data_IF_339941651310
#
_entry.id   IF_339941651310
#
_cell.length_a   1.000
_cell.length_b   1.000
_cell.length_c   1.000
_cell.angle_alpha   90.00
_cell.angle_beta   90.00
_cell.angle_gamma   90.00
#
_symmetry.space_group_name_H-M   'P 1'
#
loop_
_entity.id
_entity.type
_entity.pdbx_description
1 polymer ?
#
# COMPACT_ATOMS: atom_id res chain seq x y z
N UNK A 1 -12.61 12.34 -6.68
CA UNK A 1 -11.53 11.90 -6.17
C UNK A 1 -10.80 13.36 -6.37
N UNK A 2 -10.60 14.05 -7.50
CA UNK A 2 -10.10 15.52 -7.31
C UNK A 2 -9.56 16.27 -6.30
N UNK A 3 -10.97 17.02 -6.04
CA UNK A 3 -10.82 17.95 -5.07
C UNK A 3 -9.73 17.12 -3.63
N UNK A 4 -10.06 16.21 -3.38
CA UNK A 4 -9.19 15.40 -2.33
C UNK A 4 -7.46 15.43 -2.55
N UNK A 5 -7.05 15.94 -4.13
CA UNK A 5 -5.76 15.67 -4.27
C UNK A 5 -4.53 16.09 -3.28
N UNK A 6 -4.01 15.25 -2.59
CA UNK A 6 -2.98 16.06 -1.68
C UNK A 6 -3.22 16.36 -0.47
N UNK A 7 -4.44 15.70 0.07
CA UNK A 7 -5.20 15.87 1.02
C UNK A 7 -5.22 14.60 2.43
N UNK A 8 -5.65 14.95 3.63
CA UNK A 8 -5.44 13.90 4.24
C UNK A 8 -7.03 13.26 4.46
N UNK A 9 -7.06 11.94 4.00
CA UNK A 9 -8.36 11.67 3.71
C UNK A 9 -8.46 10.27 4.56
N UNK A 10 -9.50 10.00 4.94
CA UNK A 10 -10.38 8.86 5.45
C UNK A 10 -11.19 7.56 4.50
N UNK A 11 -10.72 6.52 3.66
CA UNK A 11 -11.72 6.14 2.65
C UNK A 11 -12.58 5.00 3.28
N UNK A 12 -13.58 4.58 3.60
CA UNK A 12 -15.04 3.99 3.96
C UNK A 12 -15.46 3.06 2.68
N UNK A 13 -14.94 1.58 2.24
CA UNK A 13 -15.68 0.41 1.85
C UNK A 13 -16.73 -0.20 2.10
N UNK A 14 -17.89 -0.49 1.44
CA UNK A 14 -19.39 -1.00 1.93
C UNK A 14 -19.02 -2.41 2.27
N UNK A 15 -18.01 -2.99 1.90
CA UNK A 15 -17.49 -4.56 1.60
C UNK A 15 -16.28 -4.84 2.31
N UNK A 16 -15.34 -4.51 3.21
CA UNK A 16 -14.20 -3.82 4.17
C UNK A 16 -14.96 -3.17 5.11
N UNK A 17 -14.40 -4.11 6.46
CA UNK A 17 -14.35 -3.53 7.54
C UNK A 17 -12.81 -1.86 8.18
N UNK A 18 -11.73 -2.05 6.99
CA UNK A 18 -11.21 -1.25 7.51
C UNK A 18 -11.16 -0.26 6.84
N UNK A 19 -10.24 0.63 7.62
CA UNK A 19 -10.88 2.23 7.05
C UNK A 19 -9.28 2.97 6.42
N UNK A 20 -9.28 2.96 5.75
CA UNK A 20 -7.73 3.56 4.82
C UNK A 20 -7.79 4.98 5.12
N UNK A 21 -6.62 5.41 6.13
CA UNK A 21 -6.32 7.04 6.13
C UNK A 21 -5.16 7.24 5.65
N UNK A 22 -5.43 8.41 4.39
CA UNK A 22 -3.83 8.49 4.36
C UNK A 22 -4.16 10.20 3.06
N UNK A 23 -2.70 10.49 2.48
CA UNK A 23 -2.94 11.73 2.11
C UNK A 23 -2.97 10.97 0.24
N UNK A 24 -3.99 11.23 0.03
CA UNK A 24 -4.36 10.99 -1.71
C UNK A 24 -2.98 12.04 -2.32
N UNK A 25 -2.13 10.40 -3.24
CA UNK A 25 -1.30 10.62 -3.92
C UNK A 25 -1.57 11.18 -5.23
N UNK A 26 -2.27 10.13 -5.79
CA UNK A 26 -2.77 9.84 -7.25
C UNK A 26 -3.75 9.10 -7.45
N UNK A 27 -4.98 8.40 -8.31
CA UNK A 27 -5.96 7.89 -8.24
C UNK A 27 -5.97 8.12 -10.00
N UNK A 28 -7.08 6.51 -10.19
CA UNK A 28 -7.89 6.38 -11.49
C UNK A 28 -8.85 5.86 -11.20
N UNK A 29 -9.81 5.55 -12.51
CA UNK A 29 -11.21 5.13 -12.20
C UNK A 29 -11.07 3.32 -11.06
N UNK A 30 -10.02 2.78 -11.45
CA UNK A 30 -9.75 1.41 -10.64
C UNK A 30 -8.70 1.71 -9.61
N UNK A 31 -7.94 2.44 -8.91
CA UNK A 31 -7.27 2.54 -8.30
C UNK A 31 -6.93 3.65 -7.33
N UNK A 32 -6.61 3.80 -6.33
CA UNK A 32 -6.25 4.65 -5.38
C UNK A 32 -4.68 4.73 -4.86
N UNK A 33 -4.17 5.38 -4.90
CA UNK A 33 -2.80 5.70 -4.30
C UNK A 33 -2.80 6.66 -2.38
N UNK A 34 -2.93 5.87 -2.13
CA UNK A 34 -2.28 6.89 -0.66
C UNK A 34 -1.08 7.35 0.00
N UNK A 35 -0.45 8.06 0.68
CA UNK A 35 0.93 7.64 1.62
C UNK A 35 0.05 7.47 3.14
N UNK A 36 0.26 6.70 3.40
CA UNK A 36 -0.49 5.93 4.60
C UNK A 36 -0.10 7.17 5.97
N UNK A 37 -1.01 7.14 6.64
CA UNK A 37 -1.24 7.62 8.01
C UNK A 37 -1.88 6.70 8.88
N UNK A 38 -1.51 5.32 9.27
CA UNK A 38 -1.75 4.59 9.91
C UNK A 38 -2.57 5.21 11.97
N UNK A 39 -1.64 5.87 12.21
CA UNK A 39 -1.65 6.64 13.27
C UNK A 39 -2.00 8.14 13.43
N UNK A 40 -2.08 8.83 14.47
CA UNK A 40 -2.01 10.37 14.38
C UNK A 40 -0.79 10.65 14.08
N UNK A 41 -0.49 11.90 12.85
CA UNK A 41 0.67 12.57 12.65
C UNK A 41 1.87 11.42 12.54
N UNK A 42 1.81 10.31 11.99
CA UNK A 42 2.73 9.31 11.46
C UNK A 42 2.96 8.77 10.16
N UNK A 43 3.44 9.31 9.24
CA UNK A 43 3.55 9.09 7.48
C UNK A 43 4.21 7.34 7.67
N UNK A 44 3.98 6.38 6.98
CA UNK A 44 4.16 4.96 6.82
C UNK A 44 4.09 4.53 5.35
N UNK A 45 5.47 4.42 4.36
CA UNK A 45 4.87 3.76 3.33
C UNK A 45 4.08 4.27 2.72
N UNK A 46 2.80 3.43 1.20
CA UNK A 46 2.13 3.82 0.58
C UNK A 46 1.12 2.55 0.82
N UNK A 47 -0.24 2.71 0.21
CA UNK A 47 -0.95 1.91 0.00
C UNK A 47 -1.73 2.49 -1.28
N UNK A 48 -1.74 1.16 -2.13
CA UNK A 48 -2.63 1.08 -3.48
C UNK A 48 -4.11 0.42 -2.88
N UNK A 49 -5.41 1.53 -2.74
CA UNK A 49 -6.50 0.26 -2.84
C UNK A 49 -7.12 0.14 -3.95
N UNK A 50 -7.91 -0.89 -4.27
CA UNK A 50 -8.62 -0.92 -5.94
C UNK A 50 -9.75 -0.60 -5.57
N UNK A 51 -10.41 0.90 -5.94
CA UNK A 51 -11.68 1.66 -5.98
C UNK A 51 -12.79 0.78 -6.37
N UNK A 52 -12.88 -0.27 -6.28
CA UNK A 52 -14.41 -1.18 -6.25
C UNK A 52 -15.31 -0.68 -5.14
N UNK A 53 -16.42 -0.75 -5.00
CA UNK A 53 -17.34 -0.28 -3.44
C UNK A 53 -16.54 0.84 -2.76
N UNK A 54 -15.99 1.50 -2.94
CA UNK A 54 -15.80 2.95 -1.94
C UNK A 54 -16.75 3.44 -1.81
N UNK A 55 -17.40 3.26 0.13
CA UNK A 55 -19.00 3.78 0.30
C UNK A 55 -18.75 4.76 0.68
N UNK A 56 -17.86 5.52 1.00
CA UNK A 56 -17.66 7.21 1.76
C UNK A 56 -15.97 7.88 1.68
N UNK A 57 -15.92 8.91 1.25
CA UNK A 57 -14.17 9.71 1.29
C UNK A 57 -14.68 10.45 2.89
N UNK A 58 -13.97 10.51 3.58
CA UNK A 58 -14.11 11.46 4.90
C UNK A 58 -13.09 12.16 5.32
N UNK A 59 -13.38 13.84 5.28
CA UNK A 59 -12.44 14.91 5.32
C UNK A 59 -13.09 15.60 6.63
N UNK A 60 -12.82 15.96 7.46
CA UNK A 60 -13.26 16.50 8.82
C UNK A 60 -12.73 17.09 9.48
N UNK A 61 -12.78 18.10 10.77
CA UNK A 61 -12.06 19.00 11.18
C UNK A 61 -10.74 18.32 11.88
N UNK A 62 -10.95 16.65 12.30
CA UNK A 62 -9.84 15.82 12.73
C UNK A 62 -8.21 15.49 11.90
N UNK A 63 -9.23 15.45 10.70
CA UNK A 63 -8.13 15.38 9.81
C UNK A 63 -7.76 16.22 9.26
N UNK A 64 -8.42 17.45 9.36
CA UNK A 64 -8.00 18.95 8.79
C UNK A 64 -6.18 19.15 9.33
N UNK A 65 -6.92 19.35 11.14
CA UNK A 65 -5.94 19.07 11.92
C UNK A 65 -4.65 18.05 11.96
N UNK A 66 -5.21 16.58 11.90
CA UNK A 66 -4.25 16.00 11.74
C UNK A 66 -2.63 16.01 10.27
N UNK A 67 -3.60 16.28 9.44
CA UNK A 67 -3.13 17.09 7.96
C UNK A 67 -1.53 18.01 8.20
N UNK A 68 -2.83 19.27 9.12
CA UNK A 68 -1.86 20.54 9.28
C UNK A 68 -0.43 20.15 10.32
N UNK A 69 -0.55 19.12 11.30
CA UNK A 69 0.20 18.92 11.83
C UNK A 69 1.66 17.64 11.13
N UNK A 70 1.09 17.51 10.33
CA UNK A 70 1.91 15.95 9.46
C UNK A 70 2.80 17.27 8.22
N UNK A 71 1.95 18.06 7.84
CA UNK A 71 2.74 18.99 6.78
C UNK A 71 3.60 20.00 7.42
N UNK A 72 3.30 20.57 8.95
CA UNK A 72 4.02 21.10 10.04
C UNK A 72 5.68 20.39 10.30
N UNK A 73 5.49 19.03 10.37
CA UNK A 73 6.42 18.27 10.30
C UNK A 73 7.77 18.01 8.79
N UNK A 74 6.90 18.66 7.78
CA UNK A 74 7.71 18.59 6.55
C UNK A 74 7.41 17.48 5.72
N UNK A 75 6.02 16.88 5.80
CA UNK A 75 5.89 16.09 4.53
C UNK A 75 5.49 17.27 3.78
N UNK A 76 6.25 16.46 2.68
CA UNK A 76 6.23 16.67 0.97
C UNK A 76 5.10 15.96 0.38
N UNK A 77 3.21 16.57 0.25
CA UNK A 77 2.81 16.02 -0.39
C UNK A 77 2.81 15.79 -2.28
N UNK A 78 3.30 16.46 -2.69
CA UNK A 78 4.10 16.47 -4.44
C UNK A 78 5.03 15.04 -4.08
N UNK A 79 4.07 14.02 -4.86
CA UNK A 79 4.95 13.10 -5.64
C UNK A 79 6.44 13.61 -6.31
N UNK A 80 7.20 12.81 -5.35
CA UNK A 80 8.36 13.07 -6.67
C UNK A 80 8.39 12.15 -7.93
N UNK A 81 7.78 10.71 -7.77
CA UNK A 81 7.79 9.78 -8.68
C UNK A 81 5.96 9.85 -8.99
N UNK A 82 6.30 8.94 -10.41
CA UNK A 82 4.68 8.66 -10.28
C UNK A 82 4.44 7.39 -10.40
N UNK A 83 3.49 6.73 -9.60
CA UNK A 83 3.43 5.61 -9.61
C UNK A 83 2.45 5.00 -10.40
N UNK A 84 2.56 4.17 -11.51
CA UNK A 84 1.88 3.62 -12.95
C UNK A 84 0.34 3.12 -11.94
N UNK A 85 -0.82 3.72 -11.99
CA UNK A 85 -1.80 3.11 -11.36
C UNK A 85 -3.15 2.58 -12.62
N UNK A 86 -2.27 2.23 -14.10
CA UNK A 86 -2.71 1.15 -14.87
C UNK A 86 -3.56 0.33 -14.81
N UNK A 87 -2.89 -0.63 -14.57
CA UNK A 87 -3.42 -2.04 -14.01
C UNK A 87 -2.96 -2.64 -13.36
N UNK A 88 -3.44 -3.97 -12.75
CA UNK A 88 -2.51 -4.69 -11.51
C UNK A 88 -1.77 -5.31 -11.99
N UNK A 89 -0.97 -5.85 -13.38
CA UNK A 89 0.00 -6.25 -13.89
C UNK A 89 1.11 -5.08 -13.56
N UNK A 90 1.17 -4.14 -13.91
CA UNK A 90 1.80 -2.89 -14.11
C UNK A 90 2.09 -2.36 -12.62
N UNK A 91 1.12 -2.13 -12.27
CA UNK A 91 1.73 -2.12 -10.47
C UNK A 91 2.38 -2.59 -9.82
N UNK A 92 1.95 -4.39 -9.60
CA UNK A 92 3.23 -5.51 -8.98
C UNK A 92 4.60 -5.12 -10.11
N UNK A 93 4.75 -5.34 -10.80
CA UNK A 93 6.20 -5.11 -11.48
C UNK A 93 6.69 -4.06 -11.65
N UNK A 94 6.01 -2.84 -11.49
CA UNK A 94 6.58 -1.51 -10.71
C UNK A 94 7.05 -1.72 -9.22
N UNK A 95 6.62 -1.99 -8.63
CA UNK A 95 6.43 -2.25 -7.22
C UNK A 95 7.80 -3.42 -7.51
N UNK A 96 8.13 -4.49 -7.80
CA UNK A 96 8.73 -5.52 -8.14
C UNK A 96 10.55 -5.53 -8.21
N UNK A 97 10.57 -4.23 -9.34
CA UNK A 97 11.41 -3.79 -9.52
C UNK A 97 12.32 -2.77 -8.85
N UNK A 98 11.26 -2.16 -8.41
CA UNK A 98 11.39 -0.83 -7.49
C UNK A 98 12.19 -1.18 -6.06
N UNK A 99 10.96 -1.63 -5.09
CA UNK A 99 11.08 -1.97 -3.75
C UNK A 99 11.13 -3.48 -3.26
N UNK A 100 11.41 -3.99 -4.41
CA UNK A 100 11.60 -5.59 -4.17
C UNK A 100 10.42 -6.02 -3.98
N UNK A 101 9.92 -5.78 -2.32
CA UNK A 101 9.14 -6.24 -1.21
C UNK A 101 7.91 -5.72 -1.16
N UNK A 102 6.74 -6.22 -1.49
CA UNK A 102 5.45 -5.35 -1.20
C UNK A 102 4.64 -6.81 0.12
N UNK A 103 3.42 -5.65 0.41
CA UNK A 103 2.33 -6.59 0.85
C UNK A 103 1.03 -6.59 0.35
N UNK A 104 -0.34 -8.12 -0.03
CA UNK A 104 -1.28 -7.66 -0.49
C UNK A 104 -2.31 -7.99 0.50
N UNK A 105 -3.27 -7.51 0.08
CA UNK A 105 -4.27 -7.97 1.12
C UNK A 105 -5.37 -8.32 0.09
N UNK A 106 -6.34 -8.95 0.70
CA UNK A 106 -7.51 -9.52 -0.19
C UNK A 106 -8.75 -9.06 0.37
N UNK A 107 -10.22 -8.87 0.01
CA UNK A 107 -11.25 -8.27 0.24
C UNK A 107 -11.61 -8.21 1.80
N UNK A 108 -11.14 -9.76 2.26
CA UNK A 108 -12.09 -10.49 2.94
C UNK A 108 -11.41 -11.01 4.83
N UNK A 109 -9.86 -10.72 3.96
CA UNK A 109 -9.27 -11.73 4.44
C UNK A 109 -8.30 -10.35 5.99
N UNK A 110 -8.33 -10.83 7.40
CA UNK A 110 -7.49 -10.82 8.63
C UNK A 110 -5.96 -11.14 7.85
N UNK A 111 -5.93 -11.78 6.93
CA UNK A 111 -4.28 -12.04 6.99
C UNK A 111 -3.87 -10.70 5.79
N UNK A 112 -2.41 -10.58 5.58
CA UNK A 112 -1.46 -9.78 5.00
C UNK A 112 -0.40 -10.89 4.16
N UNK A 113 -0.05 -10.68 3.38
CA UNK A 113 0.79 -11.41 2.74
C UNK A 113 2.39 -10.38 2.63
N UNK A 114 3.00 -10.69 2.57
CA UNK A 114 4.71 -9.77 2.38
C UNK A 114 4.81 -11.18 1.71
N UNK A 115 5.55 -10.60 0.65
CA UNK A 115 6.89 -11.54 -0.32
C UNK A 115 7.05 -10.37 -1.61
N UNK A 116 8.30 -10.88 -2.00
CA UNK A 116 8.96 -10.37 -3.19
C UNK A 116 8.16 -11.15 -4.84
N UNK A 117 7.74 -10.60 -5.73
CA UNK A 117 8.03 -11.25 -7.16
C UNK A 117 8.36 -12.70 -7.49
N UNK A 118 8.01 -13.79 -7.79
CA UNK A 118 8.46 -14.36 -8.40
C UNK A 118 7.73 -14.66 -10.12
N UNK A 119 6.68 -14.87 -9.90
CA UNK A 119 6.16 -14.71 -11.57
C UNK A 119 4.72 -14.49 -10.98
N UNK A 120 4.07 -13.48 -12.41
CA UNK A 120 3.00 -12.70 -12.72
C UNK A 120 2.46 -12.97 -14.18
N UNK A 121 1.42 -13.56 -14.08
CA UNK A 121 0.74 -13.53 -15.57
C UNK A 121 -0.99 -13.66 -15.62
N UNK A 122 -1.33 -13.32 -16.57
CA UNK A 122 -2.61 -12.81 -16.78
C UNK A 122 -3.93 -13.38 -15.29
N UNK A 123 -3.71 -14.48 -14.73
CA UNK A 123 -4.55 -15.00 -13.65
C UNK A 123 -4.36 -14.68 -12.35
N UNK A 124 -2.76 -14.81 -11.90
CA UNK A 124 -1.79 -15.01 -10.87
C UNK A 124 -0.83 -14.43 -10.35
N UNK A 125 -0.70 -14.00 -9.25
CA UNK A 125 0.61 -13.28 -9.02
C UNK A 125 1.25 -14.49 -7.46
N UNK A 126 2.58 -14.79 -8.37
CA UNK A 126 2.85 -15.54 -7.43
C UNK A 126 4.32 -14.92 -6.79
N UNK A 127 4.37 -15.34 -5.21
CA UNK A 127 5.56 -14.43 -4.55
C UNK A 127 6.09 -15.39 -3.79
N UNK A 128 7.60 -15.39 -3.45
CA UNK A 128 7.92 -15.79 -2.07
C UNK A 128 7.59 -14.79 -0.78
N UNK A 129 7.23 -15.61 0.15
CA UNK A 129 6.53 -15.10 1.05
C UNK A 129 7.58 -15.05 2.23
N UNK A 130 6.97 -13.83 2.47
CA UNK A 130 8.81 -13.63 3.56
C UNK A 130 7.25 -13.43 4.80
N UNK A 131 7.80 -14.55 6.13
CA UNK A 131 7.66 -14.48 7.10
C UNK A 131 7.97 -13.65 8.08
N UNK A 132 7.32 -13.23 9.18
CA UNK A 132 7.87 -12.39 10.42
C UNK A 132 9.17 -12.60 11.06
N UNK A 133 10.05 -13.81 10.55
CA UNK A 133 11.17 -13.64 11.27
C UNK A 133 12.28 -13.00 10.29
N UNK A 134 11.65 -12.49 9.37
CA UNK A 134 12.50 -11.72 8.04
C UNK A 134 13.20 -13.10 7.00
N UNK A 135 12.37 -13.99 7.09
CA UNK A 135 12.53 -15.48 5.96
C UNK A 135 11.79 -15.62 5.36
N UNK A 136 12.69 -15.98 4.03
CA UNK A 136 11.63 -16.74 2.77
C UNK A 136 11.03 -17.93 3.34
N UNK A 137 9.60 -18.11 3.15
CA UNK A 137 9.20 -19.44 3.49
C UNK A 137 8.18 -20.39 2.45
N UNK A 138 8.56 -19.84 1.07
CA UNK A 138 8.21 -20.64 -0.05
C UNK A 138 7.26 -19.76 -0.85
N UNK A 139 6.35 -20.32 -1.90
CA UNK A 139 5.62 -19.76 -2.64
C UNK A 139 4.03 -19.23 -2.13
N UNK A 140 3.70 -18.61 -2.83
CA UNK A 140 2.32 -18.39 -2.66
C UNK A 140 1.38 -17.41 -3.75
N UNK A 141 0.51 -18.09 -3.82
CA UNK A 141 -0.30 -17.98 -5.24
C UNK A 141 -1.59 -16.83 -5.01
N UNK A 142 -2.17 -15.92 -5.67
CA UNK A 142 -2.95 -15.06 -5.30
C UNK A 142 -3.33 -14.91 -6.84
N UNK A 143 -4.74 -15.06 -7.08
CA UNK A 143 -5.74 -14.83 -8.16
C UNK A 143 -5.71 -13.27 -7.92
N UNK A 144 -5.15 -12.38 -9.28
CA UNK A 144 -5.04 -10.80 -9.19
C UNK A 144 -6.54 -10.21 -9.25
N UNK A 145 -7.70 -11.54 -9.48
CA UNK A 145 -9.45 -9.98 -9.34
C UNK A 145 -9.45 -10.39 -7.58
N UNK A 146 -8.92 -11.13 -6.62
CA UNK A 146 -8.95 -11.16 -5.27
C UNK A 146 -7.99 -10.14 -5.09
N UNK A 147 -6.72 -9.51 -5.07
CA UNK A 147 -6.20 -8.65 -4.51
C UNK A 147 -6.78 -7.09 -4.78
N UNK A 148 -6.62 -6.43 -3.48
CA UNK A 148 -7.78 -5.37 -3.39
C UNK A 148 -7.01 -4.47 -2.74
N UNK A 149 -5.75 -4.44 -2.05
CA UNK A 149 -4.84 -3.80 -1.02
C UNK A 149 -3.59 -3.84 -1.52
N UNK A 150 -2.42 -2.93 -1.81
CA UNK A 150 -0.91 -3.64 -2.08
C UNK A 150 -0.51 -2.35 -0.91
N UNK A 151 0.52 -2.62 -0.45
CA UNK A 151 1.66 -1.59 0.74
C UNK A 151 2.69 -1.80 0.63
N UNK A 152 3.72 -0.82 0.60
CA UNK A 152 4.94 -0.57 0.30
C UNK A 152 5.25 0.02 1.17
N UNK A 153 6.64 0.19 1.11
CA UNK A 153 7.48 0.73 1.46
C UNK A 153 7.12 1.37 3.04
N UNK A 154 7.03 0.27 3.51
CA UNK A 154 6.19 0.49 5.16
C UNK A 154 7.59 0.39 5.92
N UNK A 155 7.81 0.97 7.34
CA UNK A 155 8.57 0.88 8.48
C UNK A 155 8.84 -0.68 8.18
N UNK A 156 7.88 -1.34 8.90
CA UNK A 156 7.32 -2.53 9.01
C UNK A 156 8.37 -3.97 7.72
N UNK A 157 8.31 -3.00 6.41
CA UNK A 157 8.74 -3.82 5.26
C UNK A 157 10.66 -3.62 5.63
N UNK A 158 10.89 -2.47 5.45
CA UNK A 158 11.73 -1.32 5.39
C UNK A 158 12.30 -1.92 6.43
N UNK A 159 12.27 -2.69 7.94
CA UNK A 159 13.09 -3.09 8.85
C UNK A 159 13.10 -4.50 8.80
N UNK A 160 12.49 -5.31 8.20
CA UNK A 160 12.75 -6.65 7.43
C UNK A 160 13.22 -6.73 6.59
N UNK A 161 13.47 -5.69 5.84
CA UNK A 161 14.78 -5.39 4.52
C UNK A 161 16.23 -5.65 4.94
N UNK A 162 16.42 -4.78 6.41
CA UNK A 162 17.59 -4.97 7.31
C UNK A 162 18.26 -6.14 7.72
N UNK A 163 16.87 -7.32 8.52
CA UNK A 163 17.42 -8.47 9.12
C UNK A 163 17.73 -9.28 7.65
N UNK A 164 17.10 -9.40 6.42
CA UNK A 164 17.48 -10.30 5.53
C UNK A 164 18.63 -10.17 4.84
N UNK A 165 19.28 -8.24 4.91
CA UNK A 165 20.43 -7.57 4.58
C UNK A 165 21.74 -8.20 5.55
N UNK A 166 21.44 -8.30 6.19
CA UNK A 166 22.50 -8.63 7.42
C UNK A 166 22.30 -10.33 7.42
N UNK A 167 21.46 -11.46 7.31
CA UNK A 167 21.77 -12.54 7.08
C UNK A 167 22.57 -13.36 6.12
N UNK A 168 22.44 -12.09 4.85
CA UNK A 168 22.76 -12.41 3.80
C UNK A 168 24.57 -12.22 3.75
N UNK A 169 24.98 -11.15 4.61
CA UNK A 169 26.35 -11.11 4.79
C UNK A 169 27.03 -11.91 5.99
N UNK A 170 26.47 -13.28 6.02
CA UNK A 170 27.04 -14.13 7.28
C UNK A 170 27.06 -15.69 6.13
#
# INVERSE_FOLDING_TARGET
MEKYLRQLISIVFEDQKEVFTGFLIDWTEDWILLKNNPVDFIIDGYTILKNKNVKSIIQDEDYEFTERVIKLKGLKTSAEEIIPLNDLPTIINFLANKYEIFQIAKKSDKAVYLGKLIELNDEELIIDFLGAEGKFDGEMDFKLNKIRVIEFDTDYINSLKLIIAEDNKN
#
